data_IF_163992670534
#
_entry.id   IF_163992670534
#
_cell.length_a   1.000
_cell.length_b   1.000
_cell.length_c   1.000
_cell.angle_alpha   90.00
_cell.angle_beta   90.00
_cell.angle_gamma   90.00
#
_symmetry.space_group_name_H-M   'P 1'
#
loop_
_entity.id
_entity.type
_entity.pdbx_description
1 polymer ?
#
# COMPACT_ATOMS: atom_id res chain seq x y z
N UNK A 1 -13.01 -0.21 12.88
CA UNK A 1 -11.66 -1.70 13.64
C UNK A 1 -10.33 -0.40 13.46
N UNK A 2 -9.87 -0.48 14.90
CA UNK A 2 -8.85 0.16 15.13
C UNK A 2 -7.92 -0.47 14.38
N UNK A 3 -7.02 0.72 13.88
CA UNK A 3 -5.28 -0.04 13.27
C UNK A 3 -4.46 -0.23 14.71
N UNK A 4 -4.52 -1.04 15.12
CA UNK A 4 -3.85 -1.67 16.45
C UNK A 4 -2.88 -2.69 16.36
N UNK A 5 -2.42 -1.99 15.00
CA UNK A 5 -0.91 -3.00 14.66
C UNK A 5 0.22 -2.28 13.89
N UNK A 6 0.41 -0.77 14.69
CA UNK A 6 0.95 -0.27 13.58
C UNK A 6 2.77 0.29 14.62
N UNK A 7 3.44 -0.44 14.61
CA UNK A 7 4.68 -0.51 15.08
C UNK A 7 5.32 0.57 14.36
N UNK A 8 5.00 1.80 14.46
CA UNK A 8 5.73 2.93 13.51
C UNK A 8 6.62 3.70 14.02
N UNK A 9 7.70 3.22 13.11
CA UNK A 9 8.82 3.81 12.37
C UNK A 9 9.00 3.89 11.10
N UNK A 10 8.11 2.48 10.23
CA UNK A 10 8.58 2.86 8.70
C UNK A 10 6.85 2.44 7.57
N UNK A 11 6.01 2.51 8.61
CA UNK A 11 4.52 2.10 7.87
C UNK A 11 3.93 3.36 7.62
N UNK A 12 3.72 3.68 6.40
CA UNK A 12 2.52 4.62 5.69
C UNK A 12 1.45 3.80 5.33
N UNK A 13 0.22 4.25 6.34
CA UNK A 13 -1.00 4.11 5.91
C UNK A 13 -1.84 5.05 4.81
N UNK A 14 -2.06 4.75 4.13
CA UNK A 14 -3.03 5.50 3.45
C UNK A 14 -4.54 4.81 2.89
N UNK A 15 -5.80 5.39 3.44
CA UNK A 15 -6.89 5.20 2.98
C UNK A 15 -7.25 5.50 1.58
N UNK A 16 -8.27 4.77 0.81
CA UNK A 16 -8.55 4.58 -0.55
C UNK A 16 -10.06 4.55 -1.03
N UNK A 17 -11.05 5.09 -1.18
CA UNK A 17 -12.47 4.53 -1.40
C UNK A 17 -12.40 3.37 -2.80
N UNK A 18 -11.75 3.91 -3.69
CA UNK A 18 -11.47 3.64 -5.17
C UNK A 18 -10.48 2.48 -5.22
N UNK A 19 -10.57 1.30 -5.99
CA UNK A 19 -9.19 0.91 -6.58
C UNK A 19 -8.21 1.50 -7.23
N UNK A 20 -8.58 2.22 -8.11
CA UNK A 20 -8.01 3.19 -8.57
C UNK A 20 -7.04 4.12 -7.86
N UNK A 21 -8.13 4.68 -6.95
CA UNK A 21 -7.19 5.50 -6.07
C UNK A 21 -5.79 4.94 -5.01
N UNK A 22 -6.40 3.67 -4.42
CA UNK A 22 -5.11 2.63 -4.12
C UNK A 22 -4.03 2.61 -4.74
N UNK A 23 -4.18 2.63 -5.98
CA UNK A 23 -2.89 1.81 -7.33
C UNK A 23 -2.42 3.24 -7.82
N UNK A 24 -2.73 4.29 -7.76
CA UNK A 24 -2.45 5.83 -7.78
C UNK A 24 -1.33 6.22 -6.40
N UNK A 25 -1.69 5.79 -5.18
CA UNK A 25 -1.27 5.90 -3.99
C UNK A 25 -0.26 5.42 -3.66
N UNK A 26 -0.49 3.96 -3.43
CA UNK A 26 0.72 2.66 -3.42
C UNK A 26 2.05 3.11 -4.94
N UNK A 27 1.33 3.43 -6.23
CA UNK A 27 2.35 4.04 -6.96
C UNK A 27 3.59 4.94 -6.81
N UNK A 28 2.62 6.24 -5.92
CA UNK A 28 3.06 7.12 -5.52
C UNK A 28 3.97 7.69 -4.47
N UNK A 29 3.82 6.68 -3.40
CA UNK A 29 4.26 6.41 -2.25
C UNK A 29 6.09 5.12 -2.52
N UNK A 30 5.80 4.46 -4.16
CA UNK A 30 6.73 3.96 -4.22
C UNK A 30 7.60 4.65 -5.03
N UNK A 31 6.91 5.07 -6.05
CA UNK A 31 7.94 6.59 -6.50
C UNK A 31 8.69 7.74 -5.74
N UNK A 32 7.94 8.29 -4.42
CA UNK A 32 8.48 8.77 -3.16
C UNK A 32 9.49 8.45 -2.25
N UNK A 33 9.38 7.27 -2.24
CA UNK A 33 10.54 5.98 -1.57
C UNK A 33 11.28 5.94 -2.42
N UNK A 34 11.31 5.64 -3.29
CA UNK A 34 12.68 5.51 -4.50
C UNK A 34 13.64 6.88 -4.73
N UNK A 35 12.74 7.83 -4.53
CA UNK A 35 13.27 9.24 -4.87
C UNK A 35 14.18 9.87 -3.49
N UNK A 36 13.76 8.77 -2.56
CA UNK A 36 14.81 9.12 -0.94
C UNK A 36 15.93 8.03 -0.65
N UNK A 37 15.75 7.40 -1.36
CA UNK A 37 16.25 5.94 -1.70
C UNK A 37 15.96 4.88 -0.39
N UNK A 38 14.64 4.87 -0.12
CA UNK A 38 13.99 3.49 0.40
C UNK A 38 13.09 2.78 -0.40
N UNK A 39 13.56 1.75 -0.42
CA UNK A 39 12.80 0.53 -0.74
C UNK A 39 11.85 0.22 -0.02
N UNK A 40 10.69 0.24 -0.80
CA UNK A 40 9.12 -0.46 -0.36
C UNK A 40 9.74 -1.89 -0.02
N UNK A 41 9.56 -2.12 1.19
CA UNK A 41 9.38 -3.92 1.46
C UNK A 41 7.96 -4.25 1.03
N UNK A 42 7.61 -4.94 0.11
CA UNK A 42 6.66 -5.60 -0.48
C UNK A 42 5.88 -6.49 0.82
N UNK A 43 6.50 -8.19 1.24
CA UNK A 43 5.95 -8.36 2.04
C UNK A 43 5.86 -7.99 3.32
N UNK A 44 5.73 -6.78 3.34
CA UNK A 44 5.21 -5.85 4.73
C UNK A 44 4.06 -4.67 4.25
N UNK A 45 4.08 -4.61 3.14
CA UNK A 45 2.83 -3.80 2.55
C UNK A 45 1.84 -5.03 2.58
N UNK A 46 0.75 -5.02 3.28
CA UNK A 46 -0.36 -5.05 3.28
C UNK A 46 -1.70 -4.64 2.61
N UNK A 47 -2.86 -4.49 2.60
CA UNK A 47 -4.03 -4.26 2.40
C UNK A 47 -5.19 -4.41 3.12
N UNK A 48 -5.15 -3.17 3.76
CA UNK A 48 -6.62 -3.68 4.94
C UNK A 48 -7.86 -3.57 4.33
N UNK A 49 -8.89 -4.21 4.11
CA UNK A 49 -9.70 -3.77 3.16
C UNK A 49 -10.63 -3.69 4.23
N UNK A 50 -11.58 -2.57 4.10
CA UNK A 50 -13.12 -2.59 4.49
C UNK A 50 -14.00 -2.37 2.86
N UNK A 51 -15.69 -2.91 3.15
CA UNK A 51 -16.01 -2.72 2.11
C UNK A 51 -16.13 -2.43 1.03
N UNK A 52 -14.66 -2.22 0.36
CA UNK A 52 -13.92 -2.39 -1.48
C UNK A 52 -13.41 -3.76 -1.82
N UNK A 53 -14.55 -4.27 -3.22
CA UNK A 53 -14.05 -5.86 -3.33
C UNK A 53 -12.82 -5.02 -4.49
N UNK A 54 -11.57 -5.53 -3.92
CA UNK A 54 -10.32 -5.34 -4.94
C UNK A 54 -10.55 -6.84 -5.97
N UNK A 55 -11.06 -6.44 -7.54
CA UNK A 55 -11.06 -7.41 -8.29
C UNK A 55 -9.71 -7.67 -9.12
N UNK A 56 -8.78 -6.81 -9.29
CA UNK A 56 -7.38 -7.08 -9.06
C UNK A 56 -6.38 -6.91 -8.52
N UNK A 57 -5.28 -7.44 -8.32
CA UNK A 57 -4.44 -7.39 -7.79
C UNK A 57 -3.70 -5.71 -7.39
N UNK A 58 -3.15 -4.93 -6.70
CA UNK A 58 -2.61 -3.88 -6.71
C UNK A 58 -1.11 -4.31 -6.56
N UNK A 59 -0.49 -3.94 -7.63
CA UNK A 59 0.74 -3.38 -8.30
C UNK A 59 1.89 -2.87 -7.78
N UNK A 60 2.97 -3.09 -7.68
CA UNK A 60 4.16 -2.47 -7.03
C UNK A 60 5.68 -2.64 -7.91
N UNK A 61 5.93 -1.97 -9.00
CA UNK A 61 7.03 -2.40 -9.81
C UNK A 61 7.01 -3.67 -10.23
N UNK A 62 5.75 -3.97 -10.98
CA UNK A 62 5.21 -5.69 -11.37
C UNK A 62 4.94 -6.73 -10.44
N UNK A 63 5.06 -6.34 -9.27
CA UNK A 63 4.51 -7.15 -8.75
C UNK A 63 3.10 -7.25 -7.40
N UNK A 64 2.66 -8.14 -6.98
CA UNK A 64 1.70 -8.37 -6.74
C UNK A 64 1.81 -7.63 -4.84
N UNK A 65 1.18 -6.76 -4.30
CA UNK A 65 0.89 -6.75 -2.74
C UNK A 65 -0.05 -7.76 -1.99
N UNK A 66 0.49 -8.10 -1.09
CA UNK A 66 -0.77 -8.89 0.19
C UNK A 66 -1.67 -8.52 0.79
N UNK A 67 -2.79 -8.84 0.31
CA UNK A 67 -3.96 -8.47 1.01
C UNK A 67 -3.72 -8.86 2.53
#
# INVERSE_FOLDING_TARGET
>A
MQLDDLDFADDVALLSQTQQQMQEKTTGVAGASAAVGLNIHKGKSKILRFNTACTNPITTDGEDLED
#
